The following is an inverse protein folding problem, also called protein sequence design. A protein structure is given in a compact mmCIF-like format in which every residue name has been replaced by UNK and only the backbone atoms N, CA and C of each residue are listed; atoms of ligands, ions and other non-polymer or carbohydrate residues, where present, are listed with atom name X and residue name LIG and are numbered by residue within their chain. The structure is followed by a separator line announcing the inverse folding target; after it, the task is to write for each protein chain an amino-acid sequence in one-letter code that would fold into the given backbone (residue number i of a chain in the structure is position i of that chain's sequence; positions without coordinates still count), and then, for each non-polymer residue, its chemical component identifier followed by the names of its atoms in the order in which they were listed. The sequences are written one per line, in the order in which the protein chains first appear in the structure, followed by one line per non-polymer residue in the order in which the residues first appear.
data_IF_460975837179
#
_entry.id   IF_460975837179
#
_cell.length_a   1.000
_cell.length_b   1.000
_cell.length_c   1.000
_cell.angle_alpha   90.00
_cell.angle_beta   90.00
_cell.angle_gamma   90.00
#
_symmetry.space_group_name_H-M   'P 1'
#
loop_
_entity.id
_entity.type
_entity.pdbx_description
1 polymer ?
#
# COMPACT_ATOMS: atom_id res chain seq x y z
N UNK A 1 -9.14 4.92 -13.23
CA UNK A 1 -7.94 5.09 -12.05
C UNK A 1 -7.30 4.46 -12.60
N UNK A 2 -6.08 4.66 -13.16
CA UNK A 2 -4.63 3.21 -13.04
C UNK A 2 -4.05 2.96 -12.43
N UNK A 3 -3.51 1.83 -12.08
CA UNK A 3 -2.29 1.80 -11.08
C UNK A 3 -1.39 2.60 -10.85
N UNK A 4 -0.92 3.45 -11.82
CA UNK A 4 -0.28 4.63 -11.59
C UNK A 4 -0.49 5.96 -11.26
N UNK A 5 -2.23 6.03 -11.87
CA UNK A 5 -2.88 6.92 -11.16
C UNK A 5 -2.82 7.18 -9.31
N UNK A 6 -2.88 5.71 -8.73
CA UNK A 6 -3.51 5.40 -7.60
C UNK A 6 -1.95 5.22 -6.85
N UNK A 7 -0.31 5.40 -7.41
CA UNK A 7 0.66 5.45 -6.88
C UNK A 7 1.01 6.60 -6.48
N UNK A 8 0.70 7.73 -7.85
CA UNK A 8 0.84 8.99 -7.80
C UNK A 8 0.14 9.89 -7.01
N UNK A 9 -1.31 9.80 -6.08
CA UNK A 9 -1.28 10.37 -5.66
C UNK A 9 -0.57 9.82 -4.10
N UNK A 10 -1.13 8.30 -3.93
CA UNK A 10 -0.41 7.99 -2.89
C UNK A 10 0.85 8.40 -2.34
N UNK A 11 1.64 8.82 -3.29
CA UNK A 11 2.69 9.41 -3.14
C UNK A 11 2.64 11.12 -2.61
N UNK A 12 2.37 11.74 -3.38
CA UNK A 12 1.52 13.01 -3.02
C UNK A 12 1.02 13.28 -1.60
N UNK A 13 0.63 12.20 -1.04
CA UNK A 13 0.09 12.53 -0.10
C UNK A 13 0.22 11.85 1.48
N UNK A 14 1.62 10.51 1.00
CA UNK A 14 2.84 10.64 1.60
C UNK A 14 4.02 11.61 2.20
N UNK A 15 4.09 12.04 0.46
CA UNK A 15 5.37 13.16 0.70
C UNK A 15 4.86 14.64 1.27
N UNK A 16 3.68 14.74 1.80
CA UNK A 16 3.05 16.02 2.08
C UNK A 16 2.87 15.59 3.84
N UNK A 17 2.57 14.22 4.07
CA UNK A 17 3.05 13.85 5.56
C UNK A 17 4.22 13.64 5.89
N UNK A 18 5.26 13.21 5.14
CA UNK A 18 6.40 13.40 5.89
C UNK A 18 7.26 14.49 6.01
N UNK A 19 6.47 15.58 4.90
CA UNK A 19 7.48 17.03 5.06
C UNK A 19 6.53 17.70 6.55
N UNK A 20 5.37 17.24 7.03
CA UNK A 20 4.88 17.65 7.78
C UNK A 20 5.44 17.32 9.23
N UNK A 21 6.14 16.02 9.08
CA UNK A 21 6.82 15.15 9.96
C UNK A 21 8.18 16.12 10.37
N UNK A 22 8.72 16.09 9.77
CA UNK A 22 9.84 17.32 9.97
C UNK A 22 10.23 18.37 10.55
N UNK A 23 8.98 19.29 10.51
CA UNK A 23 8.61 20.24 11.37
C UNK A 23 7.27 20.06 12.07
N UNK A 24 6.81 18.95 12.22
CA UNK A 24 5.46 19.19 13.62
C UNK A 24 5.08 20.20 14.32
N UNK A 25 5.90 20.50 15.18
CA UNK A 25 5.73 22.19 16.02
C UNK A 25 5.57 22.94 15.10
N UNK A 26 5.66 23.27 13.70
CA UNK A 26 5.21 24.20 12.92
C UNK A 26 3.94 24.00 12.65
N UNK A 27 3.32 22.79 12.13
CA UNK A 27 2.11 22.20 11.72
C UNK A 27 1.20 22.54 13.07
N UNK A 28 1.36 21.86 14.54
CA UNK A 28 0.81 22.32 15.65
C UNK A 28 0.39 23.95 15.89
N UNK A 29 1.54 24.85 15.77
CA UNK A 29 1.46 26.10 15.51
C UNK A 29 0.42 26.75 14.44
N UNK A 30 0.59 26.13 13.46
CA UNK A 30 -0.55 26.69 12.11
C UNK A 30 -1.88 26.36 12.57
N UNK A 31 -2.12 25.45 13.32
CA UNK A 31 -3.35 24.87 13.14
C UNK A 31 -4.02 25.33 14.69
N UNK A 32 -3.03 25.45 15.75
CA UNK A 32 -3.83 26.49 16.55
C UNK A 32 -3.73 27.72 16.67
N UNK A 33 -3.11 28.34 15.60
CA UNK A 33 -3.53 29.18 15.08
C UNK A 33 -4.62 30.39 14.20
N UNK A 34 -5.14 28.91 14.32
CA UNK A 34 -6.46 29.39 13.14
C UNK A 34 -7.53 29.65 14.08
N UNK A 35 -8.30 30.09 13.06
CA UNK A 35 -9.71 30.27 14.08
C UNK A 35 -11.01 29.08 14.01
N UNK A 36 -11.03 28.50 12.95
CA UNK A 36 -12.09 27.78 12.33
C UNK A 36 -10.88 26.16 11.70
N UNK A 37 -11.74 25.39 11.31
CA UNK A 37 -11.36 24.26 10.61
C UNK A 37 -10.98 24.87 9.37
N UNK A 38 -11.96 25.55 8.21
CA UNK A 38 -11.20 25.75 6.69
C UNK A 38 -10.66 27.15 7.58
N UNK A 39 -10.26 27.71 8.35
CA UNK A 39 -9.06 28.58 8.43
C UNK A 39 -7.94 27.54 8.26
N UNK A 40 -7.99 26.55 9.19
CA UNK A 40 -7.00 25.67 9.55
C UNK A 40 -6.00 25.31 8.12
N UNK A 41 -7.40 24.62 7.47
CA UNK A 41 -6.70 23.81 6.23
C UNK A 41 -6.46 24.85 4.85
N UNK A 42 -6.81 26.19 5.38
CA UNK A 42 -6.06 26.97 4.02
C UNK A 42 -4.66 27.81 4.44
N UNK A 43 -4.38 27.89 5.61
CA UNK A 43 -3.38 28.03 6.51
C UNK A 43 -2.30 26.94 6.30
N UNK A 44 -2.38 25.83 6.67
CA UNK A 44 -2.16 24.23 6.53
C UNK A 44 -1.30 24.51 5.25
N UNK A 45 -2.10 24.16 3.97
CA UNK A 45 -2.01 24.10 2.56
C UNK A 45 -1.34 25.34 2.12
N UNK A 46 -1.22 26.63 2.85
CA UNK A 46 -0.02 27.88 2.03
C UNK A 46 1.34 26.92 3.17
N UNK A 47 1.34 27.19 4.80
CA UNK A 47 2.48 26.62 5.36
C UNK A 47 3.58 25.38 4.70
N UNK A 48 2.79 24.54 4.42
CA UNK A 48 3.74 23.06 3.79
C UNK A 48 3.85 23.73 2.18
N UNK A 49 3.23 24.25 1.41
CA UNK A 49 2.55 24.45 0.10
C UNK A 49 2.44 23.10 -0.56
N UNK A 50 0.93 22.64 -0.09
CA UNK A 50 0.19 21.70 -0.38
C UNK A 50 -1.23 22.63 -0.90
N UNK A 51 -2.20 20.96 -1.42
CA UNK A 51 -3.46 21.25 -2.17
C UNK A 51 -4.19 21.17 -0.87
N UNK A 52 -5.48 21.72 -0.95
CA UNK A 52 -6.54 22.01 0.43
C UNK A 52 -6.52 20.31 0.49
N UNK A 53 -7.13 19.36 0.06
CA UNK A 53 -7.17 18.07 -0.18
C UNK A 53 -5.95 17.06 1.09
N UNK A 54 -4.68 17.66 0.57
CA UNK A 54 -3.37 17.00 1.44
C UNK A 54 -3.32 17.85 2.26
N UNK A 55 -3.64 18.81 2.93
CA UNK A 55 -3.87 19.71 3.93
C UNK A 55 -4.90 19.14 4.94
N UNK A 56 -5.68 18.69 4.39
CA UNK A 56 -7.18 17.91 5.41
C UNK A 56 -6.26 16.92 5.63
N UNK A 57 -5.94 15.93 5.05
CA UNK A 57 -5.24 14.93 5.40
C UNK A 57 -3.84 14.87 6.67
N UNK A 58 -3.51 16.04 6.78
CA UNK A 58 -2.57 16.78 7.35
C UNK A 58 -3.25 16.86 8.78
N UNK A 59 -4.30 17.66 8.69
CA UNK A 59 -4.94 17.95 9.58
C UNK A 59 -5.83 16.94 10.32
N UNK A 60 -5.61 15.28 9.63
CA UNK A 60 -6.31 14.12 10.17
C UNK A 60 -5.45 13.56 10.99
N UNK A 61 -4.08 13.91 10.73
CA UNK A 61 -2.57 13.29 11.38
C UNK A 61 -3.24 12.85 12.39
N UNK A 62 -3.04 11.48 12.89
CA UNK A 62 -3.05 10.63 14.51
C UNK A 62 -1.54 10.95 14.99
N UNK A 63 -1.50 11.44 16.44
CA UNK A 63 -0.34 11.45 17.51
C UNK A 63 0.58 10.45 17.25
N UNK A 64 -0.14 8.88 17.01
CA UNK A 64 0.55 7.97 16.78
C UNK A 64 2.15 8.07 15.38
N UNK A 65 1.74 8.93 14.61
CA UNK A 65 2.80 9.27 13.32
C UNK A 65 3.51 9.91 13.76
N UNK A 66 3.46 10.46 14.80
CA UNK A 66 4.84 11.15 15.57
C UNK A 66 5.96 10.38 16.10
N UNK A 67 5.99 9.21 16.24
CA UNK A 67 6.66 8.16 17.05
C UNK A 67 7.61 7.56 16.23
N UNK A 68 9.01 8.07 16.42
CA UNK A 68 10.26 7.68 15.76
C UNK A 68 10.18 5.95 14.77
N UNK A 69 9.37 5.09 15.12
CA UNK A 69 9.09 3.55 14.34
C UNK A 69 7.63 4.29 13.34
N UNK A 70 7.41 5.01 13.65
CA UNK A 70 6.53 5.56 12.46
C UNK A 70 6.79 6.25 11.14
N UNK A 71 7.39 7.14 11.53
CA UNK A 71 8.40 8.07 10.91
C UNK A 71 9.37 7.01 9.69
N UNK A 72 10.20 6.26 10.64
CA UNK A 72 11.07 5.18 9.76
C UNK A 72 10.15 4.66 8.71
N UNK A 73 9.31 4.33 9.33
CA UNK A 73 7.93 3.26 8.01
C UNK A 73 7.57 4.13 7.02
N UNK A 74 7.10 5.68 7.15
CA UNK A 74 7.27 6.44 6.38
C UNK A 74 7.87 7.13 5.12
N UNK A 75 9.10 6.65 5.94
CA UNK A 75 10.58 7.09 5.19
C UNK A 75 10.81 5.99 3.77
N UNK A 76 11.06 4.63 4.52
CA UNK A 76 10.87 3.15 3.89
C UNK A 76 9.52 3.32 3.11
N UNK A 77 8.50 3.67 3.22
CA UNK A 77 7.58 3.79 2.11
C UNK A 77 7.42 4.65 1.05
N UNK A 78 8.40 5.50 1.14
CA UNK A 78 8.03 6.75 0.39
C UNK A 78 9.50 6.25 -0.48
N UNK A 79 10.70 5.69 0.32
CA UNK A 79 11.45 5.17 -0.52
C UNK A 79 11.20 4.11 -1.65
N UNK A 80 10.36 3.23 -1.10
CA UNK A 80 9.35 2.08 -2.14
C UNK A 80 9.11 2.95 -3.39
N UNK A 81 7.58 3.96 -2.79
CA UNK A 81 7.25 4.45 -4.02
C UNK A 81 7.85 5.39 -4.78
N UNK A 82 8.63 5.84 -4.18
CA UNK A 82 9.77 6.77 -5.78
C UNK A 82 10.96 6.04 -6.18
N UNK A 83 11.18 4.66 -6.24
CA UNK A 83 11.84 3.70 -6.75
C UNK A 83 11.23 3.33 -7.79
N UNK A 84 12.40 3.06 -9.58
CA UNK A 84 11.77 2.57 -10.45
C UNK A 84 11.68 0.88 -10.09
N UNK A 85 10.21 0.71 -10.32
CA UNK A 85 9.81 -0.82 -10.06
C UNK A 85 10.01 -1.02 -11.93
N UNK A 86 10.79 -2.57 -11.72
CA UNK A 86 10.63 -3.15 -12.75
C UNK A 86 9.45 -3.86 -13.23
N UNK A 87 9.47 -5.03 -14.39
CA UNK A 87 8.43 -5.46 -15.24
C UNK A 87 7.71 -6.55 -13.61
N UNK A 88 6.65 -6.59 -14.04
CA UNK A 88 6.19 -7.52 -13.25
C UNK A 88 6.54 -9.09 -13.47
N UNK A 89 6.64 -9.80 -12.14
CA UNK A 89 7.07 -11.13 -12.09
C UNK A 89 5.77 -12.37 -12.38
N UNK A 90 5.37 -13.36 -13.13
CA UNK A 90 4.94 -14.15 -13.44
C UNK A 90 5.06 -15.24 -12.10
N UNK A 91 3.38 -15.19 -11.43
CA UNK A 91 3.64 -16.58 -10.62
C UNK A 91 2.11 -17.13 -11.12
N UNK A 92 2.04 -18.37 -10.27
CA UNK A 92 1.00 -19.46 -10.39
C UNK A 92 0.42 -19.66 -9.02
N UNK A 93 -0.51 -19.92 -8.52
CA UNK A 93 -1.34 -20.28 -7.34
C UNK A 93 -1.96 -21.31 -7.95
N UNK A 94 -1.98 -22.55 -7.08
CA UNK A 94 -3.33 -23.62 -7.31
C UNK A 94 -3.78 -23.66 -5.96
N UNK A 95 -4.89 -23.29 -5.83
CA UNK A 95 -5.64 -23.21 -4.83
C UNK A 95 -6.24 -25.01 -4.54
N UNK A 96 -6.32 -25.66 -3.72
CA UNK A 96 -6.93 -27.08 -2.73
C UNK A 96 -7.55 -26.63 -1.40
N UNK A 97 -8.69 -26.04 -1.93
CA UNK A 97 -9.22 -26.08 -0.36
C UNK A 97 -8.98 -25.38 0.90
N UNK A 98 -8.26 -25.91 1.47
CA UNK A 98 -7.15 -24.92 2.73
C UNK A 98 -5.41 -25.02 2.51
N UNK A 99 -5.21 -25.50 1.22
CA UNK A 99 -3.80 -25.02 1.07
C UNK A 99 -3.62 -25.09 -0.50
N UNK A 100 -2.37 -23.97 -0.67
CA UNK A 100 -2.00 -23.58 -1.97
C UNK A 100 -0.79 -23.81 -2.06
N UNK A 101 -0.48 -24.55 -3.47
CA UNK A 101 1.06 -23.97 -3.96
C UNK A 101 1.43 -22.81 -5.02
N UNK A 102 2.20 -22.16 -4.23
CA UNK A 102 2.81 -20.97 -5.23
C UNK A 102 3.72 -21.53 -6.13
N UNK A 103 3.71 -21.91 -7.38
CA UNK A 103 5.32 -21.14 -8.01
C UNK A 103 5.65 -20.04 -8.86
N UNK A 104 6.58 -19.33 -8.24
CA UNK A 104 7.03 -18.26 -8.85
C UNK A 104 8.86 -18.75 -9.39
N UNK A 105 9.21 -18.17 -10.64
CA UNK A 105 10.30 -17.94 -11.05
C UNK A 105 11.36 -19.46 -10.92
N UNK A 106 10.26 -20.86 -11.15
CA UNK A 106 10.16 -22.13 -10.79
C UNK A 106 10.78 -22.74 -9.49
N UNK A 107 10.98 -22.04 -8.58
CA UNK A 107 10.13 -22.34 -7.64
C UNK A 107 9.22 -22.16 -6.80
N UNK A 108 9.00 -23.39 -6.26
CA UNK A 108 7.71 -23.66 -5.32
C UNK A 108 7.49 -23.69 -3.99
N UNK A 109 6.52 -23.21 -3.36
CA UNK A 109 6.23 -23.17 -2.23
C UNK A 109 4.61 -23.15 -1.77
N UNK A 110 4.68 -24.27 -0.23
CA UNK A 110 3.32 -24.71 -0.16
C UNK A 110 2.80 -23.80 0.98
N UNK A 111 1.62 -23.65 1.13
CA UNK A 111 1.20 -22.30 1.90
C UNK A 111 -0.35 -23.79 2.87
N UNK A 112 -0.25 -23.52 3.85
CA UNK A 112 -1.73 -24.20 4.29
C UNK A 112 -2.35 -23.30 5.98
N UNK A 113 -3.41 -22.83 5.65
CA UNK A 113 -4.29 -21.94 6.71
C UNK A 113 -5.40 -22.28 7.22
N UNK A 114 -6.57 -22.17 8.16
CA UNK A 114 -7.69 -22.54 8.49
C UNK A 114 -8.54 -22.15 7.56
N UNK A 115 -8.39 -20.99 6.97
CA UNK A 115 -9.23 -20.95 5.69
C UNK A 115 -8.95 -19.94 4.54
N UNK A 116 -9.64 -19.70 3.12
CA UNK A 116 -9.00 -19.64 1.75
C UNK A 116 -8.52 -18.21 2.22
N UNK A 117 -9.35 -17.26 2.57
CA UNK A 117 -8.92 -15.71 2.80
C UNK A 117 -7.54 -15.76 4.01
N UNK A 118 -7.70 -16.41 4.96
CA UNK A 118 -6.23 -16.62 5.55
C UNK A 118 -5.17 -17.19 4.85
N UNK A 119 -5.15 -18.12 4.03
CA UNK A 119 -4.29 -18.16 3.07
C UNK A 119 -3.84 -17.63 1.65
N UNK A 120 -4.80 -16.85 1.83
CA UNK A 120 -4.35 -15.61 0.61
C UNK A 120 -3.97 -14.80 1.56
N UNK A 121 -4.04 -13.82 2.67
CA UNK A 121 -3.51 -13.21 3.38
C UNK A 121 -1.72 -14.00 3.72
N UNK A 122 -1.64 -15.20 3.93
CA UNK A 122 -0.32 -15.55 4.02
C UNK A 122 0.88 -15.72 2.61
N UNK A 123 -0.34 -15.91 1.80
CA UNK A 123 0.21 -15.70 0.19
C UNK A 123 0.68 -14.58 -0.43
N UNK A 124 0.06 -13.44 -0.10
CA UNK A 124 0.28 -12.01 -0.08
C UNK A 124 1.44 -11.69 0.45
N UNK A 125 1.16 -12.18 2.23
CA UNK A 125 2.75 -11.51 2.81
C UNK A 125 3.88 -12.23 2.24
N UNK A 126 3.86 -13.16 2.33
CA UNK A 126 5.30 -13.52 1.73
C UNK A 126 5.43 -13.23 0.33
N UNK A 127 4.85 -12.93 -0.92
CA UNK A 127 4.73 -12.04 -1.98
C UNK A 127 5.52 -10.99 -2.18
N UNK A 128 4.55 -10.29 -0.71
CA UNK A 128 5.21 -9.17 -0.59
C UNK A 128 6.62 -8.72 0.08
N UNK A 129 7.12 -9.55 0.91
CA UNK A 129 8.37 -9.92 1.73
C UNK A 129 9.48 -10.10 1.01
N UNK A 130 9.32 -10.77 0.19
CA UNK A 130 10.02 -11.79 -0.16
C UNK A 130 10.33 -11.77 -1.88
N UNK A 131 9.32 -11.00 -2.02
CA UNK A 131 9.66 -10.61 -4.36
C UNK A 131 9.39 -9.34 -4.31
N UNK A 132 8.44 -8.93 -4.10
CA UNK A 132 7.61 -7.66 -4.36
C UNK A 132 8.50 -6.40 -3.56
N UNK A 133 8.81 -6.30 -2.40
CA UNK A 133 9.67 -5.52 -1.80
C UNK A 133 10.98 -5.24 -2.15
N UNK A 134 11.55 -6.73 -2.20
CA UNK A 134 13.01 -7.21 -2.39
C UNK A 134 13.43 -6.78 -3.25
N UNK A 135 12.79 -7.15 -4.66
CA UNK A 135 12.90 -6.93 -6.32
C UNK A 135 12.63 -5.85 -6.71
N UNK A 136 11.74 -4.68 -6.40
CA UNK A 136 10.78 -3.61 -6.51
C UNK A 136 10.40 -4.02 -7.97
N UNK A 137 9.34 -5.29 -7.87
CA UNK A 137 8.87 -5.66 -8.81
C UNK A 137 7.14 -5.99 -8.54
N UNK A 138 6.07 -5.93 -9.36
CA UNK A 138 4.84 -6.36 -8.38
C UNK A 138 4.81 -7.43 -9.14
N UNK A 139 4.26 -8.62 -8.50
CA UNK A 139 3.56 -9.87 -8.78
C UNK A 139 2.56 -10.12 -8.99
N UNK A 140 2.27 -10.50 -10.37
CA UNK A 140 1.22 -10.79 -11.36
C UNK A 140 0.88 -12.70 -10.96
N UNK A 141 0.12 -12.90 -10.45
CA UNK A 141 -0.45 -14.56 -9.93
C UNK A 141 -1.49 -14.70 -10.98
N UNK A 142 -1.26 -15.86 -11.53
CA UNK A 142 -2.70 -16.45 -12.32
C UNK A 142 -3.26 -17.78 -11.13
N UNK A 143 -4.26 -17.31 -10.06
CA UNK A 143 -4.78 -18.24 -9.84
C UNK A 143 -5.80 -19.51 -10.11
N UNK A 144 -5.19 -20.65 -10.08
CA UNK A 144 -6.68 -21.74 -10.69
C UNK A 144 -6.41 -22.75 -9.38
N UNK A 145 -7.52 -23.32 -9.68
CA UNK A 145 -7.73 -24.43 -8.68
C UNK A 145 -9.04 -24.97 -8.45
N UNK A 146 -9.95 -25.66 -7.32
CA UNK A 146 -11.55 -25.62 -7.13
C UNK A 146 -11.81 -25.30 -6.74
N UNK A 147 -11.29 -24.64 -5.37
CA UNK A 147 -11.89 -23.96 -4.06
C UNK A 147 -12.49 -22.28 -5.07
N UNK A 148 -13.46 -22.44 -4.33
CA UNK A 148 -14.17 -20.38 -4.77
C UNK A 148 -12.93 -19.39 -4.06
N UNK A 149 -12.50 -18.59 -5.22
CA UNK A 149 -11.86 -17.70 -4.62
C UNK A 149 -11.07 -17.18 -6.35
N UNK A 150 -10.48 -15.84 -5.86
CA UNK A 150 -9.88 -14.99 -6.97
C UNK A 150 -9.43 -15.87 -8.24
N UNK A 151 -9.84 -15.22 -9.37
CA UNK A 151 -9.02 -16.29 -10.38
C UNK A 151 -7.37 -15.25 -10.78
N UNK A 152 -7.21 -13.91 -10.42
CA UNK A 152 -5.93 -13.30 -10.96
C UNK A 152 -5.88 -12.38 -9.15
N UNK A 153 -4.63 -12.54 -8.82
CA UNK A 153 -4.07 -11.28 -7.70
C UNK A 153 -3.14 -10.72 -8.47
N UNK A 154 -3.09 -9.60 -8.16
CA UNK A 154 -1.38 -8.38 -8.10
C UNK A 154 -0.83 -7.82 -6.52
N UNK A 155 0.07 -8.31 -6.03
CA UNK A 155 1.13 -8.05 -5.06
C UNK A 155 1.78 -6.83 -5.74
N UNK A 156 2.14 -5.84 -5.05
CA UNK A 156 3.00 -4.58 -5.02
C UNK A 156 3.89 -4.07 -4.62
N UNK A 157 4.68 -3.75 -4.48
CA UNK A 157 5.86 -3.27 -3.84
C UNK A 157 5.73 -2.04 -2.70
N UNK A 158 4.54 -1.78 -3.17
CA UNK A 158 3.87 -0.23 -2.11
C UNK A 158 2.86 -1.03 -0.98
N UNK A 159 2.52 -2.82 -1.07
CA UNK A 159 2.16 -3.27 0.43
C UNK A 159 0.53 -3.20 -0.39
N UNK A 160 0.33 -2.49 -1.88
CA UNK A 160 -1.02 -3.12 -2.06
C UNK A 160 -1.02 -3.81 -2.55
N UNK A 161 -2.36 -5.00 -2.41
CA UNK A 161 -2.63 -6.11 -3.44
C UNK A 161 -4.41 -5.92 -3.92
N UNK A 162 -4.27 -6.83 -5.29
CA UNK A 162 -5.42 -6.37 -5.97
C UNK A 162 -5.93 -7.75 -6.38
N UNK A 163 -7.35 -8.24 -6.14
CA UNK A 163 -7.54 -9.64 -6.13
C UNK A 163 -8.91 -9.44 -7.63
N UNK A 164 -8.50 -9.77 -8.59
CA UNK A 164 -9.32 -9.97 -9.66
C UNK A 164 -10.04 -11.74 -10.00
N UNK A 165 -11.43 -11.67 -9.63
CA UNK A 165 -12.59 -12.53 -9.69
C UNK A 165 -13.32 -12.81 -10.97
N UNK A 166 -13.60 -14.30 -10.96
CA UNK A 166 -14.64 -14.57 -12.49
C UNK A 166 -16.21 -13.59 -12.55
N UNK A 167 -16.53 -12.71 -13.06
CA UNK A 167 -17.31 -12.39 -13.30
C UNK A 167 -18.43 -13.24 -13.70
N UNK A 168 -19.59 -13.49 -12.17
CA UNK A 168 -20.96 -14.61 -12.12
C UNK A 168 -22.03 -13.55 -12.53
N UNK A 169 -21.86 -13.91 -14.02
CA UNK A 169 -23.16 -13.10 -14.40
C UNK A 169 -24.77 -13.77 -14.04
N UNK A 170 -24.77 -12.36 -13.16
CA UNK A 170 -25.93 -12.59 -12.59
C UNK A 170 -27.55 -13.37 -13.29
#
# INVERSE_FOLDING_TARGET
MTDEDRRTERLAVLTAIGAALEDPIRLLQVITGAADDEDAVRRVAAAFAVTEPAARVLMDLQFGRLTRAARDRLTEELRILRADWGPPVEARLVLTGRTALLSVDGTERRFTAGGVNALLDEVVGFLRSEIAVSRLRPVAVVVTGRAAGPVGMTVRPDGSASFGYEDRDG
#
